data_IF_290321265911
#
_entry.id   IF_290321265911
#
_cell.length_a   1.000
_cell.length_b   1.000
_cell.length_c   1.000
_cell.angle_alpha   90.00
_cell.angle_beta   90.00
_cell.angle_gamma   90.00
#
_symmetry.space_group_name_H-M   'P 1'
#
loop_
_entity.id
_entity.type
_entity.pdbx_description
1 polymer ?
#
# COMPACT_ATOMS: atom_id res chain seq x y z
N UNK A 1 -55.34 -4.62 -6.24
CA UNK A 1 -54.67 -4.36 -4.80
C UNK A 1 -53.21 -4.54 -5.25
N UNK A 2 -52.47 -3.78 -4.88
CA UNK A 2 -50.95 -4.05 -4.84
C UNK A 2 -50.41 -4.38 -4.17
N UNK A 3 -49.54 -5.25 -3.86
CA UNK A 3 -48.88 -5.11 -2.50
C UNK A 3 -47.39 -4.41 -2.51
N UNK A 4 -46.91 -3.80 -1.94
CA UNK A 4 -45.79 -3.28 -2.16
C UNK A 4 -44.80 -4.07 -1.25
N UNK A 5 -43.45 -4.05 -1.73
CA UNK A 5 -42.41 -5.05 -1.15
C UNK A 5 -41.18 -4.40 -0.28
N UNK A 6 -41.66 -4.16 1.13
CA UNK A 6 -40.35 -3.30 1.01
C UNK A 6 -38.90 -4.26 1.08
N UNK A 7 -38.44 -3.61 0.77
CA UNK A 7 -36.71 -4.06 0.74
C UNK A 7 -35.93 -3.66 1.58
N UNK A 8 -35.87 -4.57 2.73
CA UNK A 8 -34.78 -3.86 4.17
C UNK A 8 -33.54 -4.30 3.18
N UNK A 9 -32.39 -2.98 2.80
CA UNK A 9 -31.19 -3.33 3.02
C UNK A 9 -30.56 -2.71 4.31
N UNK A 10 -29.92 -3.91 4.58
CA UNK A 10 -29.39 -3.91 5.79
C UNK A 10 -27.88 -3.41 5.53
N UNK A 11 -27.64 -1.94 6.04
CA UNK A 11 -26.33 -1.39 6.16
C UNK A 11 -25.20 -2.15 6.81
N UNK A 12 -24.38 -2.95 6.14
CA UNK A 12 -22.76 -2.90 6.68
C UNK A 12 -22.41 -2.19 7.72
N UNK A 13 -22.82 -1.75 9.03
CA UNK A 13 -21.93 -1.11 10.03
C UNK A 13 -20.40 -1.43 9.18
N UNK A 14 -19.40 -0.24 8.70
CA UNK A 14 -18.48 -0.84 8.70
C UNK A 14 -17.81 -0.02 10.14
N UNK A 15 -17.19 -0.90 10.53
CA UNK A 15 -16.47 -0.06 12.29
C UNK A 15 -15.49 -0.07 11.66
N UNK A 16 -15.42 1.44 11.84
CA UNK A 16 -14.09 2.03 11.41
C UNK A 16 -12.57 1.95 12.31
N UNK A 17 -12.13 0.96 11.62
CA UNK A 17 -10.97 0.35 12.37
C UNK A 17 -9.72 1.75 12.65
N UNK A 18 -9.18 2.08 13.54
CA UNK A 18 -8.48 3.05 13.85
C UNK A 18 -7.54 2.78 12.92
N UNK A 19 -7.14 4.21 12.01
CA UNK A 19 -6.32 4.34 11.39
C UNK A 19 -5.20 3.78 11.28
N UNK A 20 -4.65 2.70 11.06
CA UNK A 20 -3.64 1.74 10.72
C UNK A 20 -2.69 2.66 10.09
N UNK A 21 -1.77 3.70 10.42
CA UNK A 21 -1.28 4.61 9.87
C UNK A 21 0.34 4.13 9.46
N UNK A 22 0.43 3.14 9.63
CA UNK A 22 1.38 2.60 9.77
C UNK A 22 1.70 1.13 9.89
N UNK A 23 1.68 0.18 8.85
CA UNK A 23 2.20 -1.60 8.94
C UNK A 23 3.33 -1.45 8.14
N UNK A 24 4.24 -2.30 8.29
CA UNK A 24 5.49 -2.62 7.35
C UNK A 24 5.43 -3.65 7.06
N UNK A 25 5.73 -4.05 5.71
CA UNK A 25 5.86 -4.94 5.09
C UNK A 25 7.71 -5.17 4.46
N UNK A 26 7.97 -6.21 4.98
CA UNK A 26 9.45 -6.72 4.60
C UNK A 26 10.18 -6.98 3.80
N UNK A 27 11.18 -7.75 3.05
CA UNK A 27 11.70 -8.70 2.29
C UNK A 27 13.04 -9.05 3.40
N UNK A 28 12.76 -10.48 3.08
CA UNK A 28 13.66 -11.39 3.96
C UNK A 28 14.29 -12.64 3.51
N UNK A 29 15.14 -13.51 3.88
CA UNK A 29 15.65 -14.84 2.99
C UNK A 29 15.51 -15.74 4.26
N UNK A 30 15.13 -16.93 3.87
CA UNK A 30 15.44 -17.90 5.17
C UNK A 30 16.83 -17.94 5.88
N UNK A 31 17.80 -17.85 4.84
CA UNK A 31 19.37 -17.74 5.30
C UNK A 31 20.66 -17.10 4.84
N UNK A 32 19.83 -15.95 3.72
CA UNK A 32 20.49 -15.22 2.78
C UNK A 32 21.64 -15.97 1.81
N UNK A 33 20.89 -17.38 1.61
CA UNK A 33 21.69 -17.79 0.17
C UNK A 33 21.44 -18.04 -0.84
N UNK A 34 22.62 -17.74 -2.01
CA UNK A 34 21.73 -17.60 -3.61
C UNK A 34 20.78 -18.38 -3.90
N UNK A 35 19.95 -18.34 -4.39
CA UNK A 35 18.30 -19.14 -4.70
C UNK A 35 17.55 -19.35 -3.44
N UNK A 36 17.71 -19.03 -2.42
CA UNK A 36 16.77 -18.94 -1.11
C UNK A 36 15.36 -18.23 -2.08
N UNK A 37 14.40 -18.53 -1.43
CA UNK A 37 12.95 -17.59 -1.54
C UNK A 37 13.32 -16.64 -0.89
N UNK A 38 12.93 -15.07 -1.82
CA UNK A 38 12.10 -14.23 -0.51
C UNK A 38 10.90 -14.24 0.19
N UNK A 39 11.29 -14.09 1.17
CA UNK A 39 10.05 -13.96 2.72
C UNK A 39 9.63 -12.61 2.35
N UNK A 40 8.59 -12.50 2.47
CA UNK A 40 7.97 -10.82 3.10
C UNK A 40 6.82 -11.46 4.31
N UNK A 41 7.79 -10.23 5.13
CA UNK A 41 7.43 -10.40 6.67
C UNK A 41 6.67 -9.21 7.03
N UNK A 42 5.95 -9.88 8.14
CA UNK A 42 5.17 -8.50 9.18
C UNK A 42 5.28 -8.38 10.48
N UNK A 43 4.89 -7.05 11.18
CA UNK A 43 4.85 -7.10 12.91
C UNK A 43 6.05 -6.77 13.50
N UNK A 44 7.01 -6.41 13.15
CA UNK A 44 7.99 -6.11 13.41
C UNK A 44 8.10 -4.68 13.92
N UNK A 45 7.44 -3.59 13.49
CA UNK A 45 7.84 -2.74 14.42
C UNK A 45 6.50 -3.02 15.79
N UNK A 46 7.31 -1.81 16.85
CA UNK A 46 5.77 -1.60 17.79
C UNK A 46 4.30 -1.51 18.04
N UNK A 47 3.45 -2.08 18.23
CA UNK A 47 2.52 -1.81 17.63
C UNK A 47 2.06 -2.63 16.49
N UNK A 48 3.13 -3.34 16.16
CA UNK A 48 2.35 -4.38 14.40
C UNK A 48 2.00 -5.84 14.83
N UNK A 49 2.38 -6.34 16.30
CA UNK A 49 2.41 -7.49 16.47
C UNK A 49 1.46 -8.41 16.35
N UNK A 50 0.35 -8.07 15.77
CA UNK A 50 -0.75 -8.90 15.22
C UNK A 50 -0.85 -8.76 14.02
N UNK A 51 0.22 -7.98 13.22
CA UNK A 51 0.07 -8.57 11.76
C UNK A 51 0.72 -9.66 11.41
N UNK A 52 -0.33 -9.98 10.30
CA UNK A 52 0.80 -11.37 10.11
C UNK A 52 0.48 -11.99 8.65
N UNK A 53 0.62 -12.87 7.77
CA UNK A 53 0.84 -12.94 6.43
C UNK A 53 -0.19 -14.39 6.76
N UNK A 54 -1.15 -14.48 6.20
CA UNK A 54 -1.80 -15.78 6.52
C UNK A 54 -2.00 -17.02 5.44
N UNK A 55 -1.87 -18.41 5.93
CA UNK A 55 -1.88 -19.41 4.80
C UNK A 55 -2.34 -19.07 3.98
N UNK A 56 -3.50 -18.08 3.37
CA UNK A 56 -4.58 -17.96 2.18
C UNK A 56 -3.65 -16.78 1.45
N UNK A 57 -2.37 -16.63 1.57
CA UNK A 57 -1.74 -14.86 1.69
C UNK A 57 -2.46 -13.75 1.61
N UNK A 58 -3.63 -13.63 2.62
CA UNK A 58 -3.81 -11.98 3.17
C UNK A 58 -3.12 -12.01 4.14
N UNK A 59 -3.24 -10.22 3.90
CA UNK A 59 -2.18 -9.76 5.08
C UNK A 59 -3.53 -9.66 6.52
N UNK A 60 -3.32 -9.78 7.73
CA UNK A 60 -4.27 -10.18 9.00
C UNK A 60 -3.37 -8.72 9.84
N UNK A 61 -4.79 -8.66 10.55
CA UNK A 61 -4.77 -7.72 11.78
C UNK A 61 -5.25 -8.88 13.19
N UNK A 62 -4.74 -9.74 13.83
CA UNK A 62 -4.81 -11.11 14.46
C UNK A 62 -5.94 -11.65 13.56
N UNK A 63 -7.25 -11.80 13.67
CA UNK A 63 -7.93 -13.00 13.23
C UNK A 63 -8.62 -12.68 12.18
N UNK A 64 -8.57 -10.93 11.69
CA UNK A 64 -9.43 -10.36 10.98
C UNK A 64 -8.25 -9.74 9.10
N UNK A 65 -8.97 -9.76 8.20
CA UNK A 65 -8.23 -8.79 6.67
C UNK A 65 -7.84 -7.82 7.29
N UNK A 66 -6.70 -7.51 7.16
CA UNK A 66 -6.22 -5.77 7.22
C UNK A 66 -6.74 -5.22 6.25
N UNK A 67 -7.30 -4.00 6.44
CA UNK A 67 -8.09 -3.36 5.54
C UNK A 67 -7.33 -1.93 6.13
N UNK A 68 -6.82 -1.37 4.44
CA UNK A 68 -5.67 -0.43 4.80
C UNK A 68 -7.13 0.97 4.00
N UNK A 69 -7.46 1.69 5.01
CA UNK A 69 -8.52 2.65 4.15
C UNK A 69 -7.75 4.03 3.51
N UNK A 70 -8.23 4.27 2.19
CA UNK A 70 -8.01 6.05 2.04
C UNK A 70 -8.46 6.55 1.26
N UNK A 71 -8.60 7.92 0.72
CA UNK A 71 -9.36 8.22 -0.35
C UNK A 71 -9.72 10.25 -0.45
N UNK A 72 -8.61 10.56 -0.14
CA UNK A 72 -8.55 11.84 -0.45
C UNK A 72 -8.36 12.26 -1.85
N UNK A 73 -8.57 13.54 -2.61
CA UNK A 73 -8.23 13.05 -3.66
C UNK A 73 -7.19 14.30 -4.49
N UNK A 74 -6.21 13.65 -4.95
CA UNK A 74 -4.93 14.02 -5.06
C UNK A 74 -4.78 15.36 -6.26
N UNK A 75 -4.23 16.62 -6.12
CA UNK A 75 -4.68 17.82 -6.82
C UNK A 75 -2.97 18.75 -6.36
N UNK A 76 -1.94 18.30 -7.71
CA UNK A 76 -0.58 18.68 -7.67
C UNK A 76 -0.20 19.00 -8.86
N UNK A 77 -0.56 18.51 -9.82
CA UNK A 77 0.19 18.22 -11.31
C UNK A 77 1.02 17.25 -11.70
N UNK A 78 0.57 16.04 -10.63
CA UNK A 78 1.78 14.82 -10.83
C UNK A 78 1.02 13.49 -11.64
N UNK A 79 1.28 12.39 -12.15
CA UNK A 79 1.21 11.43 -12.74
C UNK A 79 -0.33 10.83 -12.15
N UNK A 80 -0.44 11.25 -10.77
CA UNK A 80 -2.01 10.85 -10.03
C UNK A 80 -3.03 11.83 -10.26
N UNK A 81 -2.53 13.45 -10.61
CA UNK A 81 -4.06 13.78 -10.78
C UNK A 81 -5.25 13.48 -11.19
N UNK A 82 -6.24 14.02 -10.04
CA UNK A 82 -7.38 13.37 -9.99
C UNK A 82 -8.01 11.71 -9.83
N UNK A 83 -6.67 11.44 -9.69
CA UNK A 83 -6.55 9.73 -8.86
C UNK A 83 -6.98 10.10 -6.97
N UNK A 84 -8.05 9.21 -6.38
CA UNK A 84 -7.54 8.83 -5.25
C UNK A 84 -6.71 8.53 -4.13
N UNK A 85 -6.03 9.11 -3.27
CA UNK A 85 -4.62 8.63 -2.56
C UNK A 85 -4.95 8.96 -1.00
N UNK A 86 -3.49 8.20 -0.44
CA UNK A 86 -3.89 8.22 0.98
C UNK A 86 -2.08 7.51 1.34
N UNK A 87 -2.23 7.66 2.51
CA UNK A 87 -0.59 7.24 3.12
C UNK A 87 -1.19 5.25 3.03
N UNK A 88 0.13 4.90 3.22
CA UNK A 88 0.17 3.25 2.84
C UNK A 88 1.21 2.73 3.61
N UNK A 89 0.44 1.44 3.76
CA UNK A 89 1.54 0.58 4.46
C UNK A 89 3.30 0.86 4.06
N UNK A 90 4.59 0.13 4.40
CA UNK A 90 5.69 0.77 4.17
C UNK A 90 6.67 -0.65 3.85
N UNK A 91 6.20 -0.68 1.91
CA UNK A 91 7.14 -2.10 1.71
C UNK A 91 8.70 -1.22 1.89
N UNK A 92 9.59 -2.34 2.57
CA UNK A 92 11.29 -2.21 2.66
C UNK A 92 11.57 -3.23 2.63
N UNK A 93 12.91 -3.26 2.75
CA UNK A 93 13.99 -4.37 2.91
C UNK A 93 15.12 -4.58 4.22
N UNK A 94 14.93 -2.73 4.66
CA UNK A 94 15.68 -2.70 5.64
C UNK A 94 16.07 -3.43 7.19
N UNK A 95 15.01 -3.79 7.49
CA UNK A 95 14.78 -4.56 8.96
C UNK A 95 15.64 -5.71 9.18
N UNK A 96 15.21 -6.64 8.11
CA UNK A 96 16.10 -7.87 8.06
C UNK A 96 17.92 -7.82 7.55
N UNK A 97 18.13 -6.10 6.93
CA UNK A 97 19.48 -6.42 6.13
C UNK A 97 20.52 -6.48 7.20
N UNK A 98 20.74 -6.02 8.65
CA UNK A 98 21.57 -6.26 9.57
C UNK A 98 22.07 -7.46 9.64
N UNK A 99 21.59 -8.41 9.48
CA UNK A 99 21.32 -10.26 9.55
C UNK A 99 21.99 -10.35 8.35
N UNK A 100 22.49 -9.78 7.56
CA UNK A 100 23.06 -10.54 6.49
C UNK A 100 22.67 -11.43 5.67
N UNK A 101 21.22 -11.70 5.73
CA UNK A 101 20.06 -12.37 4.87
C UNK A 101 19.96 -11.56 3.47
N UNK A 102 20.20 -10.12 3.53
CA UNK A 102 19.87 -9.88 1.71
C UNK A 102 21.04 -9.15 1.42
N UNK A 103 21.93 -10.17 1.30
CA UNK A 103 23.46 -9.65 1.25
C UNK A 103 23.37 -9.85 -0.72
N UNK A 104 23.44 -8.57 -1.63
CA UNK A 104 23.75 -9.10 -2.90
C UNK A 104 22.28 -9.20 -3.31
N UNK A 105 21.30 -8.82 -2.92
CA UNK A 105 20.00 -8.50 -3.56
C UNK A 105 19.87 -7.18 -3.90
N UNK A 106 18.85 -6.69 -4.58
CA UNK A 106 17.99 -5.62 -5.01
C UNK A 106 16.74 -5.86 -5.53
N UNK A 107 15.77 -4.96 -4.10
CA UNK A 107 14.97 -5.86 -4.17
C UNK A 107 13.45 -4.34 -4.62
N UNK A 108 12.04 -5.18 -4.93
CA UNK A 108 10.96 -4.88 -5.45
C UNK A 108 10.10 -5.30 -5.24
N UNK A 109 8.75 -4.77 -5.15
CA UNK A 109 7.50 -5.37 -5.02
C UNK A 109 6.76 -5.07 -6.54
N UNK A 110 6.15 -5.78 -6.62
CA UNK A 110 5.36 -6.45 -8.31
C UNK A 110 3.73 -5.92 -7.68
N UNK A 111 2.96 -5.31 -8.05
CA UNK A 111 1.75 -5.06 -8.45
C UNK A 111 1.24 -6.05 -9.34
N UNK A 112 0.84 -7.48 -9.35
CA UNK A 112 0.59 -8.72 -10.38
C UNK A 112 -0.88 -9.02 -10.21
N UNK A 113 -1.98 -8.33 -9.64
CA UNK A 113 -3.43 -8.39 -10.06
C UNK A 113 -4.07 -7.35 -8.80
N UNK A 114 -5.29 -6.78 -9.27
CA UNK A 114 -5.74 -5.96 -8.78
C UNK A 114 -7.39 -6.35 -8.77
N UNK A 115 -7.88 -7.13 -7.84
CA UNK A 115 -9.49 -7.31 -8.11
C UNK A 115 -10.28 -6.62 -7.21
N UNK A 116 -11.91 -6.48 -7.30
CA UNK A 116 -12.88 -5.61 -6.60
C UNK A 116 -13.51 -6.85 -5.81
N UNK A 117 -13.30 -6.77 -4.32
CA UNK A 117 -13.94 -7.14 -3.53
C UNK A 117 -15.69 -6.05 -3.46
N UNK A 118 -15.77 -5.01 -3.43
CA UNK A 118 -17.05 -4.61 -3.44
C UNK A 118 -16.74 -2.94 -4.04
N UNK A 119 -17.01 -2.81 -5.50
CA UNK A 119 -16.36 -1.76 -6.41
C UNK A 119 -17.29 -2.36 -7.54
N UNK A 120 -17.72 -1.33 -8.59
CA UNK A 120 -17.99 -1.73 -9.82
C UNK A 120 -16.81 -0.70 -11.14
N UNK A 121 -16.47 -2.06 -11.47
CA UNK A 121 -15.59 -1.97 -12.91
C UNK A 121 -13.80 -2.35 -12.07
N UNK A 122 -12.85 -2.14 -13.45
CA UNK A 122 -11.61 -1.77 -13.42
C UNK A 122 -10.73 -0.75 -12.64
N UNK A 123 -10.08 -0.58 -12.06
CA UNK A 123 -9.37 0.38 -10.80
C UNK A 123 -7.74 -0.21 -11.44
N UNK A 124 -6.80 1.40 -11.50
CA UNK A 124 -5.47 1.20 -12.08
C UNK A 124 -5.24 1.76 -10.10
N UNK A 125 -4.56 0.87 -9.94
CA UNK A 125 -3.71 1.26 -8.36
C UNK A 125 -2.55 1.23 -7.88
N UNK A 126 -1.93 2.73 -7.79
CA UNK A 126 -0.26 3.23 -7.89
C UNK A 126 -0.19 3.00 -6.27
N UNK A 127 1.30 2.86 -6.35
CA UNK A 127 2.13 3.11 -5.15
C UNK A 127 3.38 3.76 -5.59
N UNK A 128 3.90 4.88 -4.75
CA UNK A 128 5.04 5.46 -4.87
C UNK A 128 5.30 6.47 -3.75
N UNK A 129 6.39 7.47 -3.70
CA UNK A 129 6.90 7.90 -2.57
C UNK A 129 7.09 9.15 -2.74
N UNK A 130 6.66 10.20 -1.88
CA UNK A 130 6.27 11.89 -1.80
C UNK A 130 7.48 12.39 -1.36
N UNK A 131 8.29 12.91 -2.36
CA UNK A 131 9.26 13.73 -1.96
C UNK A 131 8.88 15.42 -2.05
N UNK A 132 8.72 15.91 -1.07
CA UNK A 132 8.00 17.35 -1.15
C UNK A 132 7.37 18.02 -2.18
N UNK A 133 6.18 17.11 -2.20
CA UNK A 133 4.97 16.77 -3.40
C UNK A 133 5.48 16.72 -4.90
N UNK A 134 6.84 15.83 -4.76
CA UNK A 134 6.88 15.29 -5.70
C UNK A 134 7.27 13.92 -5.92
N UNK A 135 5.84 13.25 -6.83
CA UNK A 135 5.93 11.91 -6.77
C UNK A 135 7.20 10.72 -6.97
N UNK A 136 7.74 9.84 -6.91
CA UNK A 136 9.17 9.23 -6.82
C UNK A 136 8.40 7.42 -6.80
N UNK A 137 9.57 6.50 -7.54
CA UNK A 137 9.67 5.45 -7.47
C UNK A 137 8.38 4.93 -7.81
N UNK A 138 7.52 5.21 -8.75
CA UNK A 138 6.09 5.17 -9.26
C UNK A 138 6.02 3.68 -9.76
N UNK A 139 5.10 2.97 -9.31
CA UNK A 139 4.42 2.05 -9.90
C UNK A 139 3.21 1.45 -10.02
N UNK A 140 3.11 1.43 -10.99
CA UNK A 140 1.01 1.45 -11.50
C UNK A 140 1.06 -0.17 -11.87
N UNK A 141 0.18 -0.11 -11.27
CA UNK A 141 -0.72 -1.67 -11.52
C UNK A 141 -1.02 -1.78 -13.15
N UNK A 142 -1.41 -1.18 -14.08
CA UNK A 142 -1.42 -0.95 -15.52
C UNK A 142 -0.39 -0.73 -16.18
N UNK A 143 1.10 -0.36 -15.56
CA UNK A 143 2.41 -0.78 -15.98
C UNK A 143 2.28 -1.91 -17.49
N UNK A 144 3.15 -1.35 -18.23
CA UNK A 144 2.97 -2.14 -19.62
C UNK A 144 4.40 -3.14 -18.92
N UNK A 145 5.06 -3.15 -17.87
CA UNK A 145 6.85 -3.70 -17.69
C UNK A 145 6.45 -4.22 -16.56
N UNK A 146 6.95 -5.22 -15.95
CA UNK A 146 6.93 -5.90 -14.63
C UNK A 146 7.67 -4.51 -13.49
N UNK A 147 8.90 -3.90 -14.59
CA UNK A 147 9.16 -2.50 -13.48
C UNK A 147 8.18 -1.55 -13.32
N UNK A 148 7.36 -0.80 -14.24
CA UNK A 148 6.34 -0.32 -14.40
C UNK A 148 5.24 -0.70 -13.04
N UNK A 149 4.97 -1.98 -13.06
CA UNK A 149 4.23 -2.46 -11.77
C UNK A 149 4.80 -2.29 -10.16
N UNK A 150 6.25 -2.15 -10.58
CA UNK A 150 7.01 -2.63 -9.45
C UNK A 150 7.22 -0.95 -8.69
N UNK A 151 7.46 -1.74 -7.67
CA UNK A 151 7.49 -0.37 -6.16
C UNK A 151 9.15 -0.82 -5.69
N UNK A 152 10.39 -0.09 -6.25
CA UNK A 152 11.81 -0.52 -6.14
C UNK A 152 11.92 0.02 -4.11
N UNK A 153 12.43 -1.31 -3.55
CA UNK A 153 12.81 -1.31 -2.29
C UNK A 153 14.20 -0.79 -2.07
N UNK A 154 15.01 -1.78 -3.15
CA UNK A 154 16.63 -1.75 -2.85
C UNK A 154 16.91 -2.58 -1.81
N UNK A 155 18.04 -2.46 -1.30
CA UNK A 155 18.80 -3.06 -0.03
C UNK A 155 18.87 -2.27 0.79
N UNK A 156 19.24 -2.40 2.02
CA UNK A 156 18.84 -1.58 3.19
C UNK A 156 17.87 -0.34 2.88
N UNK A 157 16.82 -0.44 2.30
CA UNK A 157 16.29 0.86 2.38
C UNK A 157 14.92 1.07 2.99
N UNK A 158 14.85 1.95 4.02
CA UNK A 158 13.44 2.45 4.74
C UNK A 158 13.24 3.47 3.91
N UNK A 159 12.04 3.58 3.40
CA UNK A 159 11.34 4.68 2.65
C UNK A 159 10.24 5.13 3.43
N UNK A 160 10.15 6.58 4.12
CA UNK A 160 9.28 7.45 4.67
C UNK A 160 8.49 8.24 3.22
N UNK A 161 7.40 8.37 3.52
CA UNK A 161 5.96 8.69 3.07
C UNK A 161 5.50 8.34 1.70
N UNK A 162 5.59 6.76 1.54
CA UNK A 162 5.05 5.64 0.67
C UNK A 162 3.49 6.32 0.50
N UNK A 163 2.89 6.63 -0.70
CA UNK A 163 1.14 6.95 -0.80
C UNK A 163 1.24 5.90 -1.72
N UNK A 164 -0.24 5.78 -1.80
CA UNK A 164 -1.41 4.88 -2.31
C UNK A 164 -2.00 5.68 -3.12
N UNK A 165 -2.10 5.54 -4.55
CA UNK A 165 -3.58 5.77 -5.23
C UNK A 165 -4.36 4.82 -6.14
N UNK A 166 -5.77 4.84 -5.84
CA UNK A 166 -6.54 4.57 -6.85
C UNK A 166 -7.28 5.02 -7.68
N UNK A 167 -7.75 4.77 -9.22
CA UNK A 167 -8.19 5.58 -9.96
C UNK A 167 -10.09 5.70 -9.72
N UNK A 168 -10.73 4.46 -9.11
CA UNK A 168 -11.84 4.28 -8.17
C UNK A 168 -12.56 4.07 -6.44
N UNK A 169 -13.26 4.33 -6.36
CA UNK A 169 -14.04 4.18 -4.67
C UNK A 169 -14.24 3.12 -5.04
N UNK A 170 -14.09 1.59 -4.22
CA UNK A 170 -14.36 0.65 -3.16
C UNK A 170 -13.86 -0.27 -2.48
N UNK A 171 -13.92 -1.58 -2.33
CA UNK A 171 -13.09 -2.16 -1.68
C UNK A 171 -12.23 -2.91 -3.05
N UNK A 172 -10.85 -3.14 -2.66
CA UNK A 172 -10.18 -3.80 -3.61
C UNK A 172 -8.84 -4.58 -3.08
N UNK A 173 -8.76 -5.36 -3.24
CA UNK A 173 -7.63 -6.96 -3.60
C UNK A 173 -6.68 -6.58 -4.39
N UNK A 174 -5.32 -5.94 -3.85
CA UNK A 174 -4.15 -6.06 -4.59
C UNK A 174 -3.41 -6.92 -4.32
N UNK A 175 -3.20 -7.89 -5.14
CA UNK A 175 -1.94 -9.62 -4.63
C UNK A 175 -0.42 -8.64 -5.62
N UNK A 176 0.67 -8.90 -4.35
CA UNK A 176 1.92 -8.16 -4.69
C UNK A 176 2.61 -9.55 -4.67
N UNK A 177 3.90 -9.45 -5.13
CA UNK A 177 4.72 -10.69 -5.51
C UNK A 177 6.55 -9.52 -4.69
N UNK A 178 7.17 -9.99 -3.52
CA UNK A 178 8.89 -9.47 -3.84
C UNK A 178 9.64 -10.23 -4.35
N UNK A 179 10.34 -9.45 -5.09
CA UNK A 179 11.35 -10.35 -5.86
C UNK A 179 12.87 -9.48 -5.93
N UNK A 180 13.63 -10.02 -6.68
CA UNK A 180 15.20 -9.57 -6.42
C UNK A 180 15.59 -9.01 -8.11
N UNK A 181 15.46 -8.03 -8.25
CA UNK A 181 16.05 -7.47 -9.49
C UNK A 181 17.05 -8.18 -9.88
N UNK A 182 18.35 -8.56 -9.05
CA UNK A 182 19.14 -8.73 -9.88
C UNK A 182 19.36 -10.73 -9.88
N UNK A 183 18.27 -11.30 -9.52
CA UNK A 183 17.84 -12.72 -9.81
C UNK A 183 18.91 -13.70 -9.03
N UNK A 184 19.36 -13.33 -7.91
CA UNK A 184 20.15 -13.86 -6.81
C UNK A 184 18.96 -14.79 -5.89
N UNK A 185 18.23 -14.06 -5.89
CA UNK A 185 17.17 -15.12 -4.56
C UNK A 185 15.91 -15.32 -5.71
N UNK A 186 15.02 -16.18 -5.06
CA UNK A 186 14.26 -16.83 -5.91
C UNK A 186 12.90 -16.02 -5.48
N UNK A 187 11.35 -14.94 -6.09
CA UNK A 187 10.58 -14.79 -5.44
C UNK A 187 9.20 -15.25 -5.07
N UNK A 188 9.20 -14.38 -4.21
CA UNK A 188 8.46 -14.42 -2.51
C UNK A 188 7.15 -15.26 -3.25
N UNK A 189 5.97 -16.21 -2.57
CA UNK A 189 5.13 -16.41 -2.90
C UNK A 189 4.40 -15.03 -2.88
N UNK A 190 3.34 -15.38 -2.84
CA UNK A 190 2.07 -13.84 -3.52
C UNK A 190 1.17 -13.58 -2.24
N UNK A 191 1.63 -12.30 -2.14
CA UNK A 191 0.48 -11.55 -0.83
C UNK A 191 -0.83 -10.81 -1.33
N UNK A 192 -1.63 -10.52 -0.48
CA UNK A 192 -2.73 -9.86 -0.87
C UNK A 192 -2.99 -8.71 0.50
N UNK A 193 -2.92 -7.86 0.15
CA UNK A 193 -3.65 -6.20 1.26
C UNK A 193 -4.89 -6.13 0.36
N UNK A 194 -5.96 -6.11 1.37
CA UNK A 194 -7.07 -4.85 1.25
C UNK A 194 -7.07 -3.56 1.81
N UNK A 195 -7.46 -2.65 0.48
CA UNK A 195 -7.80 -1.90 0.65
C UNK A 195 -9.38 -0.51 0.06
N UNK A 196 -9.78 0.12 1.32
CA UNK A 196 -11.17 0.45 1.42
C UNK A 196 -10.71 2.24 0.62
N UNK A 197 -11.08 2.17 -0.14
CA UNK A 197 -11.04 3.40 -1.30
C UNK A 197 -12.43 4.47 -0.72
N UNK A 198 -12.59 5.34 0.32
CA UNK A 198 -13.60 5.84 0.65
C UNK A 198 -13.70 7.26 0.74
N UNK A 199 -14.51 7.98 0.79
CA UNK A 199 -14.37 9.79 0.98
C UNK A 199 -13.48 9.80 2.61
N UNK A 200 -12.73 10.38 2.74
CA UNK A 200 -12.16 10.78 3.87
C UNK A 200 -13.31 11.21 4.80
N UNK A 201 -14.09 11.00 5.91
CA UNK A 201 -14.62 11.40 6.61
C UNK A 201 -14.20 13.46 7.06
N UNK A 202 -15.78 13.68 6.60
CA UNK A 202 -15.42 15.97 6.44
C UNK A 202 -14.64 16.38 7.40
N UNK A 203 -13.91 15.94 8.34
CA UNK A 203 -13.07 16.57 9.50
C UNK A 203 -11.74 16.30 9.60
N UNK A 204 -11.17 15.69 8.49
CA UNK A 204 -9.68 15.68 8.39
C UNK A 204 -8.67 16.09 7.25
N UNK A 205 -9.60 16.94 6.49
CA UNK A 205 -9.09 18.03 5.54
C UNK A 205 -8.02 18.71 5.68
N UNK A 206 -7.37 18.55 6.57
CA UNK A 206 -6.09 19.51 7.15
C UNK A 206 -4.53 18.77 7.49
N UNK A 207 -4.42 18.44 6.01
CA UNK A 207 -2.49 17.92 5.91
C UNK A 207 -2.57 18.82 4.31
N UNK A 208 -1.50 19.72 3.83
CA UNK A 208 -1.29 19.71 2.42
C UNK A 208 -1.55 21.48 1.86
N UNK A 209 -1.46 22.44 2.79
CA UNK A 209 -0.88 23.49 2.56
C UNK A 209 -0.09 24.17 3.35
N UNK A 210 1.36 23.48 3.73
CA UNK A 210 2.49 24.20 4.52
C UNK A 210 3.06 25.31 3.44
N UNK A 211 2.18 26.17 3.61
CA UNK A 211 2.81 26.99 2.26
C UNK A 211 1.97 28.60 2.47
N UNK A 212 3.39 29.46 2.86
CA UNK A 212 2.71 31.26 2.72
C UNK A 212 1.50 31.90 3.56
N UNK A 213 2.25 32.06 4.87
CA UNK A 213 1.93 32.85 6.05
C UNK A 213 3.66 33.19 6.41
N UNK A 214 4.17 33.74 5.76
CA UNK A 214 5.10 34.08 6.72
C UNK A 214 5.78 35.93 6.08
N UNK A 215 5.69 36.90 6.85
CA UNK A 215 6.38 38.15 6.56
C UNK A 215 5.81 39.24 5.46
N UNK A 216 5.00 39.88 5.34
CA UNK A 216 4.92 41.60 4.82
C UNK A 216 4.56 42.73 5.91
N UNK A 217 4.98 42.94 6.95
CA UNK A 217 4.47 44.07 7.69
C UNK A 217 5.48 44.86 7.62
N UNK A 218 5.51 45.64 6.05
CA UNK A 218 6.83 46.68 6.22
C UNK A 218 5.62 48.08 6.52
N UNK A 219 6.19 48.99 7.32
CA UNK A 219 5.61 50.33 7.40
C UNK A 219 4.71 50.34 8.71
#
# INVERSE_FOLDING_TARGET
MARLALVTVAGLAATSFGQVDHVHLTVDTESGQQGDQILVETGWYQGEENISIGQDGYVYDGNEILVVEFGDTYSGGNAWDGRYFGAGPRLTSDFFFPTGRLDGGDFAFEMVDVSPVSGNGATAFGWAENHNGTLMNIADSEGASKDDRSFWVGTNRHMHHQILSSTHRGMWDVTMVAYDINGVYVDADPFTMRFSVVPAPAGLALLGAGGLVAARRRR
#
